data_IF_292126982883
#
_entry.id   IF_292126982883
#
_cell.length_a   1.000
_cell.length_b   1.000
_cell.length_c   1.000
_cell.angle_alpha   90.00
_cell.angle_beta   90.00
_cell.angle_gamma   90.00
#
_symmetry.space_group_name_H-M   'P 1'
#
loop_
_entity.id
_entity.type
_entity.pdbx_description
1 polymer ?
#
# COMPACT_ATOMS: atom_id res chain seq x y z
N UNK A 1 -16.91 4.02 0.95
CA UNK A 1 -15.50 3.11 1.07
C UNK A 1 -14.36 3.85 0.16
N UNK A 2 -13.36 4.44 0.60
CA UNK A 2 -12.00 4.52 0.04
C UNK A 2 -10.98 3.39 -0.48
N UNK A 3 -10.99 2.90 -2.18
CA UNK A 3 -10.50 1.52 -1.89
C UNK A 3 -9.09 2.29 -2.60
N UNK A 4 -8.29 1.37 -2.26
CA UNK A 4 -6.63 0.72 -2.69
C UNK A 4 -6.94 0.53 -4.18
N UNK A 5 -5.95 0.39 -4.25
CA UNK A 5 -5.80 0.50 -6.20
C UNK A 5 -6.28 -1.53 -6.72
N UNK A 6 -5.29 -2.46 -5.91
CA UNK A 6 -6.31 -3.87 -6.14
C UNK A 6 -7.65 -3.82 -5.65
N UNK A 7 -8.23 -3.61 -4.08
CA UNK A 7 -9.60 -3.92 -4.20
C UNK A 7 -10.24 -2.60 -5.68
N UNK A 8 -9.75 -1.79 -6.26
CA UNK A 8 -10.57 -0.87 -7.29
C UNK A 8 -10.35 -1.91 -8.63
N UNK A 9 -9.28 -2.25 -8.92
CA UNK A 9 -9.75 -3.11 -10.18
C UNK A 9 -11.03 -4.40 -9.85
N UNK A 10 -11.00 -5.04 -8.84
CA UNK A 10 -11.65 -5.99 -8.82
C UNK A 10 -12.61 -5.55 -8.68
N UNK A 11 -13.46 -4.40 -7.99
CA UNK A 11 -14.66 -3.36 -8.21
C UNK A 11 -14.99 -3.33 -10.10
N UNK A 12 -14.02 -2.50 -10.55
CA UNK A 12 -14.20 -2.50 -11.94
C UNK A 12 -14.36 -3.56 -12.80
N UNK A 13 -13.61 -4.67 -12.59
CA UNK A 13 -14.17 -6.10 -13.68
C UNK A 13 -15.29 -6.83 -12.66
N UNK A 14 -15.82 -6.72 -11.55
CA UNK A 14 -17.11 -7.29 -10.94
C UNK A 14 -18.11 -6.31 -11.70
N UNK A 15 -17.97 -4.75 -11.89
CA UNK A 15 -19.45 -4.02 -12.19
C UNK A 15 -19.12 -4.43 -13.72
N UNK A 16 -18.50 -4.19 -14.19
CA UNK A 16 -18.24 -4.60 -16.19
C UNK A 16 -19.12 -6.03 -16.30
N UNK A 17 -18.84 -7.00 -15.21
CA UNK A 17 -19.21 -8.63 -15.20
C UNK A 17 -20.75 -8.33 -14.98
N UNK A 18 -21.17 -8.16 -13.84
CA UNK A 18 -22.80 -7.74 -13.88
C UNK A 18 -23.59 -6.92 -15.19
N UNK A 19 -22.94 -5.57 -15.37
CA UNK A 19 -23.55 -5.09 -16.37
C UNK A 19 -24.16 -5.85 -17.53
N UNK A 20 -22.64 -6.64 -18.30
CA UNK A 20 -22.98 -7.89 -18.97
C UNK A 20 -23.69 -8.61 -19.31
N UNK A 21 -23.38 -9.69 -17.81
CA UNK A 21 -24.21 -10.60 -17.10
C UNK A 21 -25.52 -10.79 -16.90
N UNK A 22 -26.33 -9.64 -16.27
CA UNK A 22 -26.84 -9.19 -15.39
C UNK A 22 -26.67 -10.94 -14.26
N UNK A 23 -26.07 -11.07 -14.03
CA UNK A 23 -25.89 -12.42 -12.89
C UNK A 23 -26.13 -11.60 -11.47
N UNK A 24 -26.88 -11.55 -10.48
CA UNK A 24 -27.55 -10.97 -8.88
C UNK A 24 -26.95 -11.95 -8.48
N UNK A 25 -26.04 -12.48 -8.31
CA UNK A 25 -25.25 -14.02 -7.34
C UNK A 25 -25.04 -12.59 -6.32
N UNK A 26 -25.00 -12.90 -4.96
CA UNK A 26 -24.69 -12.42 -3.86
C UNK A 26 -22.78 -12.51 -4.09
N UNK A 27 -22.42 -10.96 -4.12
CA UNK A 27 -20.65 -11.41 -4.49
C UNK A 27 -20.13 -10.74 -2.99
N UNK A 28 -19.01 -11.20 -2.55
CA UNK A 28 -18.13 -10.21 -1.63
C UNK A 28 -16.67 -9.78 -2.17
N UNK A 29 -16.36 -8.66 -2.53
CA UNK A 29 -14.63 -8.03 -2.49
C UNK A 29 -14.08 -8.05 -1.44
N UNK A 30 -12.76 -8.90 -1.64
CA UNK A 30 -11.76 -8.95 -0.52
C UNK A 30 -11.00 -7.71 -0.52
N UNK A 31 -11.06 -6.89 0.07
CA UNK A 31 -10.18 -5.73 0.04
C UNK A 31 -8.76 -5.88 0.75
N UNK A 32 -8.07 -5.71 -0.34
CA UNK A 32 -6.22 -6.67 0.27
C UNK A 32 -5.29 -5.71 0.77
N UNK A 33 -5.67 -4.60 0.91
CA UNK A 33 -4.97 -3.32 0.97
C UNK A 33 -5.39 -1.98 1.90
N UNK A 34 -5.14 -1.81 3.00
CA UNK A 34 -4.88 -0.52 3.28
C UNK A 34 -4.71 0.73 1.94
N UNK A 35 -5.60 1.66 1.96
CA UNK A 35 -5.54 2.98 0.69
C UNK A 35 -4.26 3.44 1.17
N UNK A 36 -3.89 3.50 2.02
CA UNK A 36 -2.86 4.30 2.84
C UNK A 36 -1.19 3.51 2.52
N UNK A 37 -1.60 2.28 1.96
CA UNK A 37 -0.64 1.79 1.66
C UNK A 37 -0.08 2.23 0.06
N UNK A 38 -0.72 3.15 -1.00
CA UNK A 38 -0.88 3.36 -1.81
C UNK A 38 -0.98 4.94 -2.18
N UNK A 39 -0.97 5.78 -1.18
CA UNK A 39 -1.30 6.84 -0.77
C UNK A 39 -1.70 7.68 -2.23
N UNK A 40 -0.26 8.09 -2.59
CA UNK A 40 0.10 8.73 -3.81
C UNK A 40 -0.77 8.54 -4.87
N UNK A 41 -0.87 7.20 -5.31
CA UNK A 41 -1.52 7.06 -6.13
C UNK A 41 -3.19 7.09 -6.12
N UNK A 42 -3.60 6.90 -4.84
CA UNK A 42 -5.04 7.13 -4.22
C UNK A 42 -5.37 8.52 -4.14
N UNK A 43 -4.62 9.40 -3.58
CA UNK A 43 -4.87 10.23 -4.05
C UNK A 43 -4.63 10.87 -5.08
N UNK A 44 -3.44 10.94 -6.12
CA UNK A 44 -3.34 11.33 -7.23
C UNK A 44 -5.25 10.60 -7.61
N UNK A 45 -5.65 9.86 -7.59
CA UNK A 45 -6.95 9.53 -8.62
C UNK A 45 -8.20 10.78 -7.73
N UNK A 46 -7.89 10.68 -6.84
CA UNK A 46 -9.19 11.67 -6.13
C UNK A 46 -8.92 13.21 -5.86
N UNK A 47 -7.52 13.79 -5.35
CA UNK A 47 -7.34 14.80 -5.22
C UNK A 47 -5.86 15.36 -6.35
N UNK A 48 -5.95 14.76 -7.81
CA UNK A 48 -4.72 15.21 -8.45
C UNK A 48 -4.23 16.69 -8.61
N UNK A 49 -5.03 17.71 -7.79
CA UNK A 49 -4.24 18.86 -8.27
C UNK A 49 -3.77 19.57 -6.87
N UNK A 50 -3.86 18.69 -5.61
CA UNK A 50 -3.97 19.38 -4.36
C UNK A 50 -2.20 18.50 -3.72
N UNK A 51 -1.99 17.45 -4.88
CA UNK A 51 -0.47 16.76 -4.34
C UNK A 51 0.51 17.24 -5.05
N UNK A 52 0.44 18.19 -5.94
CA UNK A 52 1.51 18.36 -6.74
C UNK A 52 2.60 18.71 -6.02
N UNK A 53 4.00 18.39 -5.88
CA UNK A 53 4.78 18.78 -5.42
C UNK A 53 5.14 18.35 -3.99
N UNK A 54 4.26 17.96 -3.43
CA UNK A 54 4.11 16.95 -2.05
C UNK A 54 5.00 15.65 -2.34
N UNK A 55 5.57 15.53 -0.77
CA UNK A 55 6.11 14.15 -0.57
C UNK A 55 5.26 13.13 -0.31
N UNK A 56 5.09 11.52 -0.72
CA UNK A 56 4.76 10.55 -0.01
C UNK A 56 3.77 11.04 1.19
N UNK A 57 4.57 11.72 2.05
CA UNK A 57 4.13 11.87 4.05
C UNK A 57 3.20 12.99 3.98
N UNK A 58 3.39 13.79 2.80
CA UNK A 58 2.65 15.01 3.00
C UNK A 58 1.37 14.30 2.16
N UNK A 59 1.41 13.87 1.24
CA UNK A 59 0.22 13.18 0.42
C UNK A 59 -0.53 12.48 1.14
N UNK A 60 0.14 11.58 2.32
CA UNK A 60 -0.59 10.84 3.23
C UNK A 60 -1.37 11.64 4.36
N UNK A 61 -1.24 12.54 4.95
CA UNK A 61 -1.78 13.27 5.21
C UNK A 61 -2.82 14.71 5.11
N UNK A 62 -2.50 14.85 4.06
CA UNK A 62 -3.58 15.43 2.96
C UNK A 62 -4.94 14.39 2.90
N UNK A 63 -4.76 13.39 2.63
CA UNK A 63 -5.53 13.06 1.86
C UNK A 63 -6.25 11.74 2.90
N UNK A 64 -5.69 11.98 4.31
CA UNK A 64 -6.41 11.38 5.24
C UNK A 64 -7.51 12.49 6.00
N UNK A 65 -7.21 14.01 5.68
CA UNK A 65 -8.29 15.11 5.25
C UNK A 65 -8.82 15.19 4.98
N UNK A 66 -8.58 14.87 3.79
CA UNK A 66 -9.93 15.00 2.87
C UNK A 66 -10.54 14.06 2.46
N UNK A 67 -10.52 12.93 3.11
CA UNK A 67 -11.21 11.48 3.33
C UNK A 67 -11.41 11.27 4.72
N UNK A 68 -11.35 11.77 5.32
CA UNK A 68 -11.69 11.88 6.93
C UNK A 68 -11.76 10.30 7.27
N UNK A 69 -10.63 9.74 7.18
CA UNK A 69 -10.04 8.55 7.56
C UNK A 69 -8.75 8.55 8.30
N UNK A 70 -8.92 7.91 9.42
CA UNK A 70 -7.23 8.37 10.21
C UNK A 70 -5.97 7.72 9.51
N UNK A 71 -4.69 7.74 9.36
CA UNK A 71 -3.35 6.82 8.93
C UNK A 71 -3.63 6.03 10.35
N UNK A 72 -3.61 4.58 9.67
CA UNK A 72 -3.12 3.42 10.53
C UNK A 72 -1.95 3.46 11.40
N UNK A 73 -2.13 3.38 12.45
CA UNK A 73 -0.73 3.21 13.53
C UNK A 73 0.34 2.69 12.54
N UNK A 74 0.62 1.87 12.27
CA UNK A 74 1.86 1.35 11.81
C UNK A 74 2.91 2.18 10.29
N UNK A 75 1.50 3.06 9.48
CA UNK A 75 1.66 3.69 8.79
C UNK A 75 2.03 5.03 8.90
N UNK A 76 1.67 5.59 10.47
CA UNK A 76 1.62 7.22 11.40
C UNK A 76 3.29 7.27 11.70
N UNK A 77 3.49 8.37 11.34
CA UNK A 77 4.99 8.28 11.61
C UNK A 77 6.13 7.35 11.35
N UNK A 78 5.94 6.52 10.39
CA UNK A 78 7.14 5.57 10.13
C UNK A 78 8.05 6.21 9.60
N UNK A 79 8.21 7.55 9.00
CA UNK A 79 9.13 9.05 8.45
C UNK A 79 10.33 8.82 9.65
N UNK A 80 9.96 9.08 10.99
CA UNK A 80 10.46 9.45 12.26
C UNK A 80 10.79 8.29 12.71
N UNK A 81 10.66 6.52 12.20
CA UNK A 81 11.22 5.14 12.66
C UNK A 81 12.93 5.40 12.09
N UNK A 82 13.66 4.77 13.31
CA UNK A 82 14.88 4.74 12.55
C UNK A 82 14.70 2.99 11.69
N UNK A 83 15.79 3.46 10.93
CA UNK A 83 15.92 2.46 9.96
C UNK A 83 17.10 1.41 10.75
N UNK A 84 16.07 0.22 10.71
CA UNK A 84 16.72 -1.15 11.89
C UNK A 84 17.86 -2.00 10.66
N UNK A 85 16.96 -1.80 9.60
CA UNK A 85 17.66 -3.01 7.95
C UNK A 85 18.56 -1.95 6.88
N UNK A 86 20.22 -2.32 7.11
CA UNK A 86 20.78 -0.94 5.93
C UNK A 86 21.59 -2.25 5.35
N UNK A 87 21.68 -3.51 5.35
CA UNK A 87 21.93 -4.95 4.57
C UNK A 87 21.88 -4.71 3.47
N UNK A 88 23.10 -4.49 1.93
CA UNK A 88 22.76 -5.04 0.61
C UNK A 88 23.17 -6.13 0.21
N UNK A 89 22.46 -6.99 -0.09
CA UNK A 89 23.27 -8.33 -0.44
C UNK A 89 23.14 -8.55 -2.18
N UNK A 90 24.20 -9.21 -2.86
CA UNK A 90 23.81 -9.50 -3.90
C UNK A 90 22.53 -10.38 -4.31
N UNK A 91 22.25 -11.43 -5.28
CA UNK A 91 21.23 -12.51 -5.30
C UNK A 91 22.44 -13.57 -4.80
N UNK A 92 23.66 -13.72 -5.18
CA UNK A 92 24.20 -15.08 -5.50
C UNK A 92 24.70 -15.38 -3.82
N UNK A 93 24.88 -13.94 -3.01
CA UNK A 93 25.15 -14.17 -1.57
C UNK A 93 24.58 -14.13 -0.55
N UNK A 94 23.16 -14.58 -0.94
CA UNK A 94 21.37 -14.25 -0.01
C UNK A 94 21.39 -15.27 0.95
N UNK A 95 22.43 -16.79 0.45
CA UNK A 95 22.44 -17.28 1.63
C UNK A 95 23.58 -17.24 2.74
N UNK A 96 24.72 -16.56 2.31
CA UNK A 96 25.34 -16.30 2.97
C UNK A 96 25.22 -15.18 4.07
N UNK A 97 24.42 -14.57 3.40
CA UNK A 97 24.35 -13.00 4.37
C UNK A 97 22.88 -13.53 5.31
N UNK A 98 22.52 -14.03 5.26
CA UNK A 98 20.94 -14.97 5.96
C UNK A 98 21.75 -15.96 7.28
N UNK A 99 22.92 -16.75 6.65
CA UNK A 99 23.73 -17.06 7.66
C UNK A 99 24.83 -16.23 8.37
N UNK A 100 25.12 -15.09 7.78
CA UNK A 100 25.25 -13.72 9.20
C UNK A 100 24.57 -13.34 10.07
N UNK A 101 23.55 -13.38 9.47
CA UNK A 101 22.53 -12.61 10.58
C UNK A 101 22.14 -13.25 11.62
N UNK A 102 22.31 -14.65 11.31
CA UNK A 102 21.77 -15.81 12.68
C UNK A 102 23.22 -16.20 13.42
N UNK A 103 24.39 -15.57 13.11
CA UNK A 103 26.00 -15.88 13.45
C UNK A 103 26.39 -17.36 13.36
N UNK A 104 25.86 -17.86 12.16
CA UNK A 104 26.25 -19.38 12.11
C UNK A 104 27.47 -19.47 11.61
N UNK A 105 28.37 -18.34 11.06
CA UNK A 105 29.70 -18.24 10.84
C UNK A 105 30.95 -18.96 11.56
N UNK A 106 30.63 -19.58 12.68
CA UNK A 106 31.49 -20.12 13.65
C UNK A 106 31.27 -21.57 14.05
N UNK A 107 30.21 -22.09 12.91
CA UNK A 107 30.29 -23.77 13.04
C UNK A 107 30.81 -24.23 11.83
#
# INVERSE_FOLDING_TARGET
>A
YLLDTHTAVALNVYEKYHNTSKDDTVTIIASTASPYKFGGSVAKAIIPEKIVGLDEFAILKLLAKEVNIAIPKGIKDIDKKTILHRTVTQKDDLQATVLNFLDFNNL
#
